data_IF_612336825201
#
_entry.id   IF_612336825201
#
_cell.length_a   1.000
_cell.length_b   1.000
_cell.length_c   1.000
_cell.angle_alpha   90.00
_cell.angle_beta   90.00
_cell.angle_gamma   90.00
#
_symmetry.space_group_name_H-M   'P 1'
#
loop_
_entity.id
_entity.type
_entity.pdbx_description
1 polymer ?
#
# COMPACT_ATOMS: atom_id res chain seq x y z
N UNK A 1 14.58 -2.67 -9.57
CA UNK A 1 13.39 -3.49 -10.45
C UNK A 1 12.60 -2.23 -10.17
N UNK A 2 12.05 -1.76 -10.97
CA UNK A 2 10.92 -1.13 -11.23
C UNK A 2 9.58 -1.70 -11.06
N UNK A 3 8.87 -0.42 -9.33
CA UNK A 3 7.93 -1.13 -9.21
C UNK A 3 6.61 -0.03 -9.52
N UNK A 4 6.15 -0.37 -11.09
CA UNK A 4 5.56 0.74 -11.16
C UNK A 4 4.06 1.09 -10.30
N UNK A 5 4.00 2.26 -10.43
CA UNK A 5 2.89 2.51 -9.11
C UNK A 5 2.52 4.22 -9.67
N UNK A 6 1.12 4.16 -10.20
CA UNK A 6 0.56 5.33 -9.98
C UNK A 6 0.69 6.38 -9.00
N UNK A 7 1.39 7.85 -9.52
CA UNK A 7 1.43 8.51 -8.68
C UNK A 7 0.37 9.24 -7.91
N UNK A 8 -0.87 8.98 -8.04
CA UNK A 8 -1.70 9.32 -7.52
C UNK A 8 -1.95 8.41 -6.64
N UNK A 9 -1.78 7.42 -6.56
CA UNK A 9 -1.57 6.28 -5.59
C UNK A 9 -0.99 6.01 -4.48
N UNK A 10 0.19 6.71 -5.33
CA UNK A 10 1.53 6.38 -4.41
C UNK A 10 1.51 7.67 -3.46
N UNK A 11 1.02 8.94 -3.61
CA UNK A 11 0.90 9.97 -2.82
C UNK A 11 0.01 9.51 -1.45
N UNK A 12 -1.06 8.87 -2.12
CA UNK A 12 -2.15 8.50 -1.08
C UNK A 12 -1.65 7.51 -0.12
N UNK A 13 -0.76 7.01 -0.34
CA UNK A 13 -0.63 5.39 0.11
C UNK A 13 0.46 6.20 1.04
N UNK A 14 1.22 7.26 0.96
CA UNK A 14 2.51 7.84 1.70
C UNK A 14 1.61 8.66 3.17
N UNK A 15 -0.13 9.28 2.65
CA UNK A 15 -0.49 10.09 3.57
C UNK A 15 -1.22 9.12 4.59
N UNK A 16 -1.55 8.12 3.80
CA UNK A 16 -1.64 6.80 4.70
C UNK A 16 -1.18 6.42 5.82
N UNK A 17 -0.06 6.13 5.74
CA UNK A 17 1.22 5.40 5.93
C UNK A 17 1.28 6.45 7.12
N UNK A 18 1.43 7.92 6.73
CA UNK A 18 1.49 8.79 8.13
C UNK A 18 0.70 8.78 8.85
N UNK A 19 -0.56 9.04 8.55
CA UNK A 19 -1.67 8.77 9.16
C UNK A 19 -1.91 7.45 10.25
N UNK A 20 -1.47 6.40 9.86
CA UNK A 20 -1.11 5.27 10.54
C UNK A 20 -0.21 4.70 11.55
N UNK A 21 0.75 6.53 10.90
CA UNK A 21 2.22 6.00 11.85
C UNK A 21 2.94 4.75 11.63
N UNK A 22 2.90 4.23 10.58
CA UNK A 22 3.35 3.10 9.54
C UNK A 22 4.72 3.50 8.39
N UNK A 23 5.34 2.40 8.00
CA UNK A 23 6.55 3.12 6.81
C UNK A 23 5.23 2.57 6.09
N UNK A 24 5.74 3.18 5.00
CA UNK A 24 5.34 3.23 3.49
C UNK A 24 5.16 1.58 3.02
N UNK A 25 6.44 1.21 3.31
CA UNK A 25 6.65 -0.41 3.30
C UNK A 25 5.21 -1.50 3.77
N UNK A 26 5.13 -0.65 4.69
CA UNK A 26 4.37 -1.61 5.64
C UNK A 26 2.54 -1.00 5.20
N UNK A 27 2.72 -0.27 4.67
CA UNK A 27 1.43 0.03 4.52
C UNK A 27 1.01 -1.06 3.50
N UNK A 28 1.73 -0.56 2.10
CA UNK A 28 1.50 -1.56 1.20
C UNK A 28 1.54 -2.88 1.05
N UNK A 29 2.31 -3.69 2.08
CA UNK A 29 2.24 -5.23 2.07
C UNK A 29 1.01 -5.15 2.95
N UNK A 30 0.14 -4.31 3.72
CA UNK A 30 -0.64 -4.70 4.42
C UNK A 30 -2.20 -4.41 3.29
N UNK A 31 -2.15 -3.57 2.05
CA UNK A 31 -3.09 -3.22 1.59
C UNK A 31 -3.07 -4.37 0.12
N UNK A 32 -1.76 -5.10 -0.08
CA UNK A 32 -1.35 -6.11 -1.07
C UNK A 32 -2.01 -7.47 -0.28
N UNK A 33 -2.06 -7.90 1.20
CA UNK A 33 -2.38 -8.74 1.70
C UNK A 33 -3.95 -8.89 2.14
N UNK A 34 -4.34 -7.66 1.76
CA UNK A 34 -6.21 -7.76 1.99
C UNK A 34 -6.37 -7.75 0.85
N UNK A 35 -5.73 -7.35 -0.18
CA UNK A 35 -6.25 -7.68 -1.31
C UNK A 35 -6.44 -9.16 -1.90
N UNK A 36 -5.40 -9.91 -1.69
CA UNK A 36 -5.27 -11.09 -1.88
C UNK A 36 -6.09 -11.84 -1.02
N UNK A 37 -6.19 -11.60 0.13
CA UNK A 37 -7.62 -11.78 1.41
C UNK A 37 -8.95 -11.92 0.73
N UNK A 38 -9.48 -10.87 -0.07
CA UNK A 38 -10.40 -10.24 -0.59
C UNK A 38 -10.92 -11.44 -1.60
N UNK A 39 -10.05 -11.31 -2.54
CA UNK A 39 -10.10 -12.02 -3.60
C UNK A 39 -10.26 -14.05 -3.37
N UNK A 40 -10.16 -14.06 -2.22
CA UNK A 40 -10.19 -15.56 -1.48
C UNK A 40 -9.60 -16.49 -2.29
N UNK A 41 -8.50 -16.28 -2.43
CA UNK A 41 -7.86 -17.40 -2.77
C UNK A 41 -6.12 -17.35 -1.91
#
# INVERSE_FOLDING_TARGET
>A
CNFVIDKSVHTRMKFLAIEKNMSLRDIVNEAMKEYLEKNGK
#
